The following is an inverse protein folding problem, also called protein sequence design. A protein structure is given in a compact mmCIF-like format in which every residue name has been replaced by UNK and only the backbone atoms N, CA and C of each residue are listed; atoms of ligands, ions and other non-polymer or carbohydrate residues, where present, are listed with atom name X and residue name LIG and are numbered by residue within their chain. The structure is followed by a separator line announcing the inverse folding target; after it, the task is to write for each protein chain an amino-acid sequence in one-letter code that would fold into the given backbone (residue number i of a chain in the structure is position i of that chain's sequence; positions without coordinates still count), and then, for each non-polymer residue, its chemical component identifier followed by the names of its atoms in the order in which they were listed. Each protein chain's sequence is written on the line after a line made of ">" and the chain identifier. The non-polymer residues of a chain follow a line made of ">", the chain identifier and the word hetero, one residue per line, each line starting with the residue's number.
data_IF_636289148627
#
_entry.id   IF_636289148627
#
_cell.length_a   1.000
_cell.length_b   1.000
_cell.length_c   1.000
_cell.angle_alpha   90.00
_cell.angle_beta   90.00
_cell.angle_gamma   90.00
#
_symmetry.space_group_name_H-M   'P 1'
#
loop_
_entity.id
_entity.type
_entity.pdbx_description
1 polymer ?
#
# COMPACT_ATOMS: atom_id res chain seq x y z
N UNK A 1 77.32 -93.53 -27.15
CA UNK A 1 78.06 -92.13 -26.11
C UNK A 1 78.20 -91.47 -26.74
N UNK A 2 78.27 -90.33 -27.67
CA UNK A 2 77.00 -88.94 -27.14
C UNK A 2 77.87 -87.84 -27.32
N UNK A 3 77.80 -87.10 -28.22
CA UNK A 3 78.07 -86.13 -28.17
C UNK A 3 77.37 -85.16 -29.34
N UNK A 4 76.21 -84.76 -28.77
CA UNK A 4 75.86 -83.32 -29.67
C UNK A 4 75.41 -82.53 -28.71
N UNK A 5 76.02 -81.00 -28.68
CA UNK A 5 75.73 -79.92 -28.00
C UNK A 5 74.63 -79.48 -28.54
N UNK A 6 73.40 -79.62 -27.62
CA UNK A 6 72.55 -78.40 -27.76
C UNK A 6 72.81 -76.71 -27.28
N UNK A 7 72.67 -75.72 -28.56
CA UNK A 7 72.49 -74.53 -28.00
C UNK A 7 71.06 -74.52 -27.88
N UNK A 8 71.54 -73.85 -26.64
CA UNK A 8 69.73 -73.17 -26.33
C UNK A 8 69.76 -71.86 -26.77
N UNK A 9 68.82 -71.33 -27.68
CA UNK A 9 68.86 -70.31 -28.26
C UNK A 9 68.31 -68.79 -27.27
N UNK A 10 69.42 -67.91 -26.69
CA UNK A 10 69.06 -66.91 -25.79
C UNK A 10 68.78 -65.63 -27.09
N UNK A 11 67.42 -65.74 -27.10
CA UNK A 11 66.68 -64.63 -27.06
C UNK A 11 67.51 -63.00 -25.92
N UNK A 12 67.75 -61.95 -26.43
CA UNK A 12 68.12 -60.98 -25.55
C UNK A 12 67.17 -60.55 -24.62
N UNK A 13 67.50 -60.81 -23.04
CA UNK A 13 66.23 -60.54 -22.27
C UNK A 13 66.40 -58.62 -22.10
N UNK A 14 65.24 -58.00 -22.47
CA UNK A 14 65.34 -56.90 -22.12
C UNK A 14 65.55 -56.20 -20.88
N UNK A 15 65.94 -55.68 -20.15
CA UNK A 15 66.16 -55.32 -18.74
C UNK A 15 64.77 -54.84 -18.17
N UNK A 16 63.95 -55.40 -17.48
CA UNK A 16 62.67 -55.31 -16.24
C UNK A 16 62.94 -53.75 -16.47
N UNK A 17 61.74 -53.12 -16.83
CA UNK A 17 61.29 -52.18 -16.89
C UNK A 17 61.24 -51.64 -15.01
N UNK A 18 61.49 -50.20 -14.81
CA UNK A 18 61.76 -49.76 -13.43
C UNK A 18 59.73 -49.60 -12.79
N UNK A 19 59.66 -50.19 -11.52
CA UNK A 19 58.56 -50.12 -11.13
C UNK A 19 57.99 -48.78 -11.30
N UNK A 20 56.62 -48.79 -11.68
CA UNK A 20 56.12 -47.17 -11.53
C UNK A 20 55.57 -47.27 -10.54
N UNK A 21 55.47 -45.86 -9.77
CA UNK A 21 54.41 -44.95 -9.13
C UNK A 21 53.50 -46.09 -8.44
N UNK A 22 53.22 -46.45 -7.70
CA UNK A 22 52.20 -47.36 -7.01
C UNK A 22 50.84 -46.69 -7.05
N UNK A 23 49.91 -46.85 -7.32
CA UNK A 23 48.18 -46.32 -7.63
C UNK A 23 47.84 -46.64 -6.27
N UNK A 24 48.41 -46.64 -5.23
CA UNK A 24 48.43 -46.72 -4.21
C UNK A 24 47.73 -45.39 -3.32
N UNK A 25 47.53 -44.37 -4.10
CA UNK A 25 47.55 -42.93 -3.52
C UNK A 25 46.43 -42.41 -4.82
N UNK A 26 45.46 -42.84 -4.90
CA UNK A 26 44.12 -42.30 -5.29
C UNK A 26 43.17 -41.70 -4.29
N UNK A 27 43.17 -40.15 -3.88
CA UNK A 27 42.35 -39.71 -3.37
C UNK A 27 40.66 -40.10 -3.64
N UNK A 28 39.89 -40.58 -2.80
CA UNK A 28 38.71 -40.81 -3.33
C UNK A 28 37.98 -39.87 -3.34
N UNK A 29 36.45 -39.78 -3.69
CA UNK A 29 35.74 -38.59 -4.43
C UNK A 29 35.83 -37.30 -3.25
N UNK A 30 36.03 -36.19 -3.32
CA UNK A 30 36.27 -35.07 -2.66
C UNK A 30 34.74 -34.56 -2.76
N UNK A 31 34.00 -34.91 -1.72
CA UNK A 31 32.69 -33.95 -1.52
C UNK A 31 32.55 -32.26 -1.30
N UNK A 32 32.42 -32.00 -2.20
CA UNK A 32 32.33 -30.66 -2.93
C UNK A 32 31.03 -29.87 -2.30
N UNK A 33 31.47 -29.19 -1.32
CA UNK A 33 29.94 -28.60 -0.65
C UNK A 33 29.69 -27.84 -1.97
N UNK A 34 27.94 -28.01 -1.94
CA UNK A 34 27.14 -27.12 -3.19
C UNK A 34 27.20 -26.00 -2.61
N UNK A 35 27.14 -25.29 -2.08
CA UNK A 35 26.98 -24.05 -1.61
C UNK A 35 28.46 -23.81 -0.33
N UNK A 36 29.20 -22.09 -1.12
CA UNK A 36 30.12 -22.13 -0.18
C UNK A 36 29.25 -20.82 0.53
N UNK A 37 30.11 -21.21 1.81
CA UNK A 37 29.20 -19.53 3.01
C UNK A 37 28.76 -18.19 2.53
N UNK A 38 29.39 -17.87 1.72
CA UNK A 38 29.11 -16.58 1.03
C UNK A 38 28.28 -16.72 0.24
N UNK A 39 27.99 -17.37 -0.61
CA UNK A 39 26.34 -17.52 -1.21
C UNK A 39 25.64 -17.50 -0.18
N UNK A 40 25.43 -18.64 0.92
CA UNK A 40 24.40 -18.74 1.96
C UNK A 40 24.24 -16.92 2.62
N UNK A 41 25.50 -16.39 2.43
CA UNK A 41 24.85 -15.41 3.41
C UNK A 41 24.75 -14.50 2.38
N UNK A 42 24.92 -14.46 1.47
CA UNK A 42 24.23 -13.49 0.46
C UNK A 42 23.05 -13.76 0.07
N UNK A 43 22.23 -15.18 -0.05
CA UNK A 43 21.07 -15.22 -0.27
C UNK A 43 20.13 -14.88 1.00
N UNK A 44 21.06 -14.99 2.29
CA UNK A 44 20.38 -14.61 3.65
C UNK A 44 20.06 -12.78 3.42
N UNK A 45 20.72 -12.14 2.36
CA UNK A 45 20.96 -11.00 2.54
C UNK A 45 19.89 -10.50 1.60
N UNK A 46 19.78 -11.26 0.73
CA UNK A 46 18.94 -10.60 -0.67
C UNK A 46 17.34 -11.06 0.40
N UNK A 47 17.63 -12.01 0.54
CA UNK A 47 16.20 -12.54 1.50
C UNK A 47 15.44 -11.42 2.24
N UNK A 48 16.56 -10.91 3.82
CA UNK A 48 15.72 -9.73 4.45
C UNK A 48 15.70 -8.72 3.76
N UNK A 49 16.32 -8.25 2.20
CA UNK A 49 16.30 -7.17 1.94
C UNK A 49 14.51 -7.13 1.23
N UNK A 50 14.50 -8.19 0.26
CA UNK A 50 13.27 -8.13 0.34
C UNK A 50 11.88 -8.42 0.74
N UNK A 51 11.95 -8.78 1.97
CA UNK A 51 11.34 -8.80 3.13
C UNK A 51 11.16 -7.65 3.61
N UNK A 52 11.69 -7.42 4.30
CA UNK A 52 12.46 -5.29 4.28
C UNK A 52 11.43 -4.65 3.43
N UNK A 53 11.13 -4.71 2.26
CA UNK A 53 11.08 -4.14 0.80
C UNK A 53 9.16 -4.54 0.75
N UNK A 54 8.98 -5.56 0.98
CA UNK A 54 7.78 -6.51 1.10
C UNK A 54 7.14 -5.50 2.61
N UNK A 55 8.08 -5.91 3.54
CA UNK A 55 6.84 -5.31 4.71
C UNK A 55 6.83 -4.02 4.56
N UNK A 56 8.11 -3.12 4.17
CA UNK A 56 7.63 -1.12 3.36
C UNK A 56 6.94 -0.92 2.70
N UNK A 57 7.14 -1.95 1.58
CA UNK A 57 5.61 -1.68 0.91
C UNK A 57 4.00 -2.27 1.03
N UNK A 58 4.31 -3.16 2.15
CA UNK A 58 2.65 -2.91 3.14
C UNK A 58 2.32 -1.87 3.77
N UNK A 59 3.64 -1.37 4.59
CA UNK A 59 3.25 -0.66 5.61
C UNK A 59 2.77 0.58 4.47
N UNK A 60 3.60 1.17 3.60
CA UNK A 60 3.25 2.34 2.37
C UNK A 60 1.78 2.29 2.04
N UNK A 61 1.69 0.88 1.56
CA UNK A 61 0.26 0.82 0.84
C UNK A 61 -0.69 1.27 2.24
N UNK A 62 -0.29 0.56 3.39
CA UNK A 62 -1.48 0.68 4.09
C UNK A 62 -1.27 2.11 4.92
N UNK A 63 -0.33 2.55 4.93
CA UNK A 63 -0.34 3.84 5.00
C UNK A 63 -1.21 5.39 4.67
N UNK A 64 -1.92 4.96 3.77
CA UNK A 64 -3.36 5.03 3.07
C UNK A 64 -4.49 5.08 3.78
N UNK A 65 -4.67 3.99 5.10
CA UNK A 65 -5.59 4.12 6.31
C UNK A 65 -4.39 4.74 7.30
N UNK A 66 -4.86 5.92 7.75
CA UNK A 66 -3.90 6.08 8.69
C UNK A 66 -4.45 6.29 9.87
N UNK A 67 -2.94 6.24 10.78
CA UNK A 67 -2.92 6.35 11.90
C UNK A 67 -4.26 6.95 12.86
N UNK A 68 -5.26 6.27 13.88
CA UNK A 68 -6.72 6.26 14.18
C UNK A 68 -6.84 7.94 15.02
N UNK A 69 -6.80 8.78 13.16
CA UNK A 69 -7.68 10.35 14.16
C UNK A 69 -9.03 10.17 13.62
N UNK A 70 -9.81 10.02 14.33
CA UNK A 70 -11.58 9.39 14.36
C UNK A 70 -11.92 10.53 12.91
N UNK A 71 -12.28 10.01 11.74
CA UNK A 71 -12.99 10.41 11.02
C UNK A 71 -13.31 12.07 10.60
N UNK A 72 -13.98 11.88 12.06
CA UNK A 72 -14.91 13.65 12.44
C UNK A 72 -13.33 14.59 12.21
N UNK A 73 -12.35 14.26 13.14
CA UNK A 73 -11.55 15.22 12.99
C UNK A 73 -10.54 15.50 11.61
N UNK A 74 -9.94 14.58 11.40
CA UNK A 74 -9.74 14.41 9.83
C UNK A 74 -10.38 15.68 8.85
N UNK A 75 -11.67 15.22 8.90
CA UNK A 75 -12.68 15.80 8.28
C UNK A 75 -12.36 17.72 8.28
N UNK A 76 -12.45 18.15 9.98
CA UNK A 76 -12.59 19.25 10.14
C UNK A 76 -11.40 20.09 9.97
N UNK A 77 -9.99 19.27 10.48
CA UNK A 77 -8.96 19.82 9.77
C UNK A 77 -8.34 20.01 8.71
N UNK A 78 -9.29 19.57 7.73
CA UNK A 78 -9.25 19.21 6.33
C UNK A 78 -9.81 20.77 5.83
N UNK A 79 -11.31 20.70 6.39
CA UNK A 79 -11.92 22.27 5.75
C UNK A 79 -11.36 23.01 6.77
N UNK A 80 -10.54 23.69 7.56
CA UNK A 80 -9.87 24.75 8.88
C UNK A 80 -8.39 24.89 7.56
N UNK A 81 -7.66 23.41 7.14
CA UNK A 81 -6.93 23.82 6.50
C UNK A 81 -6.93 24.51 4.78
N UNK A 82 -8.49 24.10 4.45
CA UNK A 82 -8.54 24.37 3.08
C UNK A 82 -9.06 26.29 3.20
N UNK A 83 -9.07 26.30 4.21
CA UNK A 83 -10.13 27.62 4.86
C UNK A 83 -8.75 28.79 4.64
N UNK A 84 -7.53 28.10 5.62
CA UNK A 84 -6.21 29.16 5.41
C UNK A 84 -5.64 29.12 3.98
N UNK A 85 -5.55 28.36 3.28
CA UNK A 85 -5.22 28.03 2.35
C UNK A 85 -5.33 28.54 1.15
N UNK A 86 -6.35 29.30 1.25
CA UNK A 86 -7.48 29.62 -0.13
C UNK A 86 -7.97 31.04 0.60
N UNK A 87 -7.23 31.64 1.03
CA UNK A 87 -8.01 32.86 1.75
C UNK A 87 -8.59 34.01 0.15
N UNK A 88 -7.56 34.03 -1.06
CA UNK A 88 -7.83 34.40 -1.69
C UNK A 88 -8.54 33.85 -3.12
N UNK A 89 -9.17 32.65 -3.17
CA UNK A 89 -9.43 31.74 -4.04
C UNK A 89 -10.45 30.89 -3.78
N UNK A 90 -11.65 31.24 -4.09
CA UNK A 90 -13.11 30.89 -3.58
C UNK A 90 -13.14 29.31 -4.19
N UNK A 91 -13.04 29.23 -5.82
CA UNK A 91 -13.00 27.80 -6.48
C UNK A 91 -12.54 27.06 -5.75
N UNK A 92 -10.95 27.23 -5.02
CA UNK A 92 -10.41 26.14 -4.80
C UNK A 92 -10.78 25.90 -2.90
N UNK A 93 -11.23 26.98 -2.88
CA UNK A 93 -12.21 26.55 -1.29
C UNK A 93 -12.86 25.50 -1.38
N UNK A 94 -14.04 26.00 -2.21
CA UNK A 94 -15.42 25.22 -2.74
C UNK A 94 -14.64 23.78 -2.55
N UNK A 95 -13.40 23.69 -3.60
CA UNK A 95 -13.20 21.88 -4.32
C UNK A 95 -12.73 21.67 -2.97
N UNK A 96 -12.16 22.24 -2.25
CA UNK A 96 -11.07 21.18 -1.23
C UNK A 96 -12.41 20.94 -0.11
N UNK A 97 -13.23 22.16 0.27
CA UNK A 97 -14.06 21.35 1.36
C UNK A 97 -15.03 20.45 0.78
N UNK A 98 -15.67 20.50 -0.47
CA UNK A 98 -16.19 19.56 -0.69
C UNK A 98 -15.65 18.04 -0.85
N UNK A 99 -14.03 17.91 -0.94
CA UNK A 99 -13.54 16.73 -1.02
C UNK A 99 -13.59 16.35 0.57
N UNK A 100 -13.14 17.35 1.28
CA UNK A 100 -12.94 17.18 2.90
C UNK A 100 -14.54 16.44 3.20
N UNK A 101 -15.50 17.24 2.90
CA UNK A 101 -16.94 16.07 3.17
C UNK A 101 -17.19 14.98 2.94
N UNK A 102 -17.23 15.34 1.46
CA UNK A 102 -17.37 13.67 0.33
C UNK A 102 -16.08 12.80 1.29
N UNK A 103 -15.06 12.80 1.60
CA UNK A 103 -14.22 11.59 2.31
C UNK A 103 -14.69 11.60 3.68
N UNK A 104 -15.31 12.33 4.46
CA UNK A 104 -15.66 12.13 5.86
C UNK A 104 -16.98 11.33 5.92
N UNK A 105 -17.82 11.62 4.58
CA UNK A 105 -19.02 10.80 4.42
C UNK A 105 -19.16 9.69 3.81
N UNK A 106 -17.72 9.35 3.09
CA UNK A 106 -17.37 7.81 2.84
C UNK A 106 -16.42 7.26 3.88
N UNK A 107 -15.74 7.93 4.60
CA UNK A 107 -14.66 7.28 6.01
C UNK A 107 -15.63 7.13 7.20
N UNK A 108 -16.62 7.85 7.35
CA UNK A 108 -17.39 8.15 8.60
C UNK A 108 -18.80 7.28 8.88
N UNK A 109 -19.37 7.53 7.45
CA UNK A 109 -20.87 7.14 7.14
C UNK A 109 -20.95 5.46 6.18
N UNK A 110 -19.76 5.39 5.88
CA UNK A 110 -19.21 4.34 4.73
C UNK A 110 -20.16 4.70 3.80
N UNK A 111 -20.65 5.75 3.21
CA UNK A 111 -21.40 5.47 1.77
C UNK A 111 -20.64 5.93 0.67
N UNK A 112 -20.85 5.35 -0.54
CA UNK A 112 -19.67 5.55 -2.01
C UNK A 112 -20.00 6.45 -2.48
N UNK A 113 -18.91 7.29 -2.12
CA UNK A 113 -19.17 8.28 -3.37
C UNK A 113 -18.06 8.42 -4.36
N UNK A 114 -16.64 7.44 -4.72
CA UNK A 114 -15.61 7.33 -5.61
C UNK A 114 -16.19 7.53 -7.28
N UNK A 115 -17.31 7.00 -7.12
CA UNK A 115 -18.16 7.39 -9.02
C UNK A 115 -18.83 8.08 -8.83
N UNK A 116 -19.59 8.48 -7.90
CA UNK A 116 -21.05 9.00 -7.87
C UNK A 116 -21.16 10.62 -7.89
N UNK A 117 -21.83 11.52 -8.81
CA UNK A 117 -21.98 12.80 -8.79
C UNK A 117 -22.70 13.56 -7.39
N UNK A 118 -23.20 14.82 -7.24
CA UNK A 118 -23.63 15.14 -6.23
C UNK A 118 -24.94 14.32 -5.83
N UNK A 119 -25.58 15.05 -7.02
CA UNK A 119 -26.98 14.48 -7.37
C UNK A 119 -27.76 13.17 -7.31
N UNK A 120 -26.93 12.39 -7.86
CA UNK A 120 -26.85 11.02 -8.11
C UNK A 120 -26.71 10.21 -6.27
N UNK A 121 -25.70 11.03 -5.98
CA UNK A 121 -25.79 10.96 -4.21
C UNK A 121 -26.53 11.20 -3.26
N UNK A 122 -27.51 12.19 -3.61
CA UNK A 122 -28.36 12.90 -2.64
C UNK A 122 -29.59 11.83 -3.20
N UNK A 123 -30.15 11.64 -4.40
CA UNK A 123 -30.59 10.74 -4.74
C UNK A 123 -30.85 9.36 -4.47
N UNK A 124 -29.62 8.63 -4.12
CA UNK A 124 -29.35 7.26 -3.58
C UNK A 124 -29.59 7.57 -2.02
N UNK A 125 -29.54 8.84 -1.08
CA UNK A 125 -29.93 9.01 0.09
C UNK A 125 -31.58 9.00 0.61
N UNK A 126 -32.38 9.36 -0.67
CA UNK A 126 -33.70 9.73 -0.82
C UNK A 126 -34.59 8.32 -0.36
N UNK A 127 -34.37 7.75 0.87
CA UNK A 127 -35.52 6.12 1.22
C UNK A 127 -34.56 5.72 2.37
N UNK A 128 -33.24 6.46 2.48
CA UNK A 128 -32.69 5.65 3.43
C UNK A 128 -33.34 6.53 4.84
N UNK A 129 -34.07 5.19 5.36
CA UNK A 129 -34.19 5.57 6.51
C UNK A 129 -33.09 5.83 7.82
N UNK A 130 -31.77 5.84 7.48
CA UNK A 130 -30.79 5.89 8.66
C UNK A 130 -30.71 7.31 8.94
N UNK A 131 -31.13 8.43 8.18
CA UNK A 131 -30.60 9.13 8.52
C UNK A 131 -31.68 10.06 8.44
N UNK A 132 -31.73 11.78 8.99
CA UNK A 132 -33.27 12.04 9.13
C UNK A 132 -33.31 12.89 7.84
N UNK A 133 -34.32 13.32 7.51
CA UNK A 133 -34.84 13.96 6.60
C UNK A 133 -34.57 15.44 6.29
N UNK A 134 -34.34 15.94 7.90
CA UNK A 134 -33.64 17.71 7.66
C UNK A 134 -31.90 17.89 7.46
N UNK A 135 -31.39 16.32 7.86
CA UNK A 135 -29.70 16.34 7.74
C UNK A 135 -29.93 15.97 5.77
N UNK A 136 -30.36 15.41 4.98
CA UNK A 136 -30.92 15.20 3.99
C UNK A 136 -30.48 16.66 3.12
N UNK A 137 -31.80 17.17 3.34
CA UNK A 137 -32.25 18.96 3.35
C UNK A 137 -31.10 20.00 3.29
N UNK A 138 -30.19 19.46 4.21
CA UNK A 138 -29.18 20.66 4.43
C UNK A 138 -28.14 20.14 3.92
N UNK A 139 -27.32 18.79 3.64
CA UNK A 139 -26.41 18.09 2.91
C UNK A 139 -26.65 18.84 1.60
N UNK A 140 -27.99 18.55 0.81
CA UNK A 140 -28.40 19.22 -0.43
C UNK A 140 -28.07 20.32 -0.35
N UNK A 141 -28.75 21.31 0.10
CA UNK A 141 -28.02 23.04 0.31
C UNK A 141 -26.40 23.19 0.06
N UNK A 142 -25.72 22.61 0.90
CA UNK A 142 -24.12 22.85 0.95
C UNK A 142 -24.12 22.09 -0.19
N UNK A 143 -24.19 20.94 -0.67
CA UNK A 143 -23.47 20.61 -2.00
C UNK A 143 -23.81 22.02 -3.33
N UNK A 144 -25.29 21.89 -2.95
CA UNK A 144 -25.53 22.71 -3.82
C UNK A 144 -24.69 24.50 -3.70
N UNK A 145 -24.29 24.71 -3.18
CA UNK A 145 -23.58 26.42 -3.00
C UNK A 145 -22.11 25.54 -3.24
N UNK A 146 -21.70 24.80 -2.89
CA UNK A 146 -19.97 24.57 -3.17
C UNK A 146 -20.46 24.12 -4.94
N UNK A 147 -21.51 23.57 -5.60
CA UNK A 147 -21.54 23.52 -6.98
C UNK A 147 -21.99 25.01 -7.84
N UNK A 148 -22.42 25.73 -7.16
CA UNK A 148 -22.68 27.13 -7.24
C UNK A 148 -20.96 27.99 -7.48
N UNK A 149 -20.57 27.74 -6.73
CA UNK A 149 -19.17 28.70 -6.51
C UNK A 149 -18.10 27.60 -7.57
N UNK A 150 -18.06 26.22 -7.87
CA UNK A 150 -16.90 25.92 -8.64
C UNK A 150 -16.76 26.16 -10.03
N UNK A 151 -18.56 26.11 -10.37
CA UNK A 151 -19.20 26.00 -11.98
C UNK A 151 -19.54 27.51 -12.38
N UNK A 152 -19.90 28.01 -11.09
CA UNK A 152 -20.42 29.46 -11.92
C UNK A 152 -19.66 30.46 -11.24
N UNK A 153 -18.61 30.02 -10.79
CA UNK A 153 -17.59 31.28 -10.33
C UNK A 153 -18.15 32.58 -9.76
N UNK A 154 -19.03 32.44 -9.00
CA UNK A 154 -19.75 33.14 -7.95
C UNK A 154 -18.49 33.59 -6.55
N UNK A 155 -18.66 34.98 -6.87
CA UNK A 155 -17.36 35.42 -5.65
C UNK A 155 -18.09 34.90 -4.41
N UNK A 156 -17.12 34.99 -3.09
CA UNK A 156 -18.22 34.48 -2.09
C UNK A 156 -17.69 35.52 -1.27
N UNK A 157 -18.76 36.40 -0.48
CA UNK A 157 -18.07 37.02 0.88
C UNK A 157 -17.39 36.61 1.86
N UNK A 158 -16.65 37.03 2.41
CA UNK A 158 -16.38 36.43 3.73
C UNK A 158 -17.25 36.32 4.92
N UNK A 159 -18.57 36.62 5.15
CA UNK A 159 -19.31 36.48 5.82
C UNK A 159 -19.89 34.66 5.26
N UNK A 160 -20.42 34.93 3.76
CA UNK A 160 -20.83 33.51 3.36
C UNK A 160 -20.16 32.14 3.31
N UNK A 161 -18.77 32.40 3.40
CA UNK A 161 -17.71 31.48 3.66
C UNK A 161 -17.67 31.05 5.01
N UNK A 162 -17.84 31.52 5.98
CA UNK A 162 -17.86 31.57 7.32
C UNK A 162 -19.39 31.09 7.56
N UNK A 163 -20.00 31.04 7.23
CA UNK A 163 -21.15 30.01 7.06
C UNK A 163 -21.05 29.12 6.58
N UNK A 164 -20.52 29.02 5.46
CA UNK A 164 -20.56 27.34 4.82
C UNK A 164 -19.39 26.64 5.75
N UNK A 165 -18.37 27.04 6.36
CA UNK A 165 -17.67 26.06 7.35
C UNK A 165 -18.45 25.96 8.36
N UNK A 166 -19.27 26.94 9.06
CA UNK A 166 -20.35 26.38 10.11
C UNK A 166 -21.48 24.97 9.35
N UNK A 167 -21.63 25.78 8.91
CA UNK A 167 -22.93 24.47 7.90
C UNK A 167 -21.76 23.10 7.37
N UNK A 168 -20.76 22.98 7.07
CA UNK A 168 -19.93 21.86 7.23
C UNK A 168 -19.83 21.38 8.34
N UNK A 169 -19.25 21.86 9.22
CA UNK A 169 -18.92 21.08 10.50
C UNK A 169 -20.29 20.78 11.26
N UNK A 170 -21.51 21.47 11.33
CA UNK A 170 -22.66 21.31 11.86
C UNK A 170 -22.78 19.84 11.68
N UNK A 171 -22.41 19.73 10.17
CA UNK A 171 -23.07 18.87 9.43
C UNK A 171 -22.93 17.13 10.01
N UNK A 172 -20.78 17.88 9.88
CA UNK A 172 -20.42 16.71 10.19
C UNK A 172 -20.48 16.04 11.24
N UNK A 173 -20.74 17.06 11.98
CA UNK A 173 -21.15 16.57 13.79
C UNK A 173 -22.65 15.88 13.78
N UNK A 174 -23.56 16.36 13.29
CA UNK A 174 -24.66 15.73 13.56
C UNK A 174 -24.69 14.07 12.46
N UNK A 175 -24.12 13.96 11.81
CA UNK A 175 -23.85 12.64 10.81
C UNK A 175 -22.86 11.82 11.92
N UNK A 176 -21.68 12.32 12.23
CA UNK A 176 -21.40 11.70 13.60
C UNK A 176 -22.06 11.11 15.04
N UNK A 177 -23.08 12.08 15.32
CA UNK A 177 -24.06 11.46 16.52
C UNK A 177 -24.99 10.20 15.87
N UNK A 178 -25.78 10.51 15.00
CA UNK A 178 -26.24 9.14 14.54
C UNK A 178 -25.47 8.14 14.47
N UNK A 179 -24.80 8.17 13.85
CA UNK A 179 -23.51 7.02 13.57
C UNK A 179 -23.21 6.54 15.01
N UNK A 180 -22.83 7.22 16.36
CA UNK A 180 -22.33 7.21 17.50
C UNK A 180 -23.60 5.94 18.17
N UNK A 181 -24.83 6.39 17.99
CA UNK A 181 -26.11 5.97 18.63
C UNK A 181 -26.51 4.69 18.22
N UNK A 182 -26.27 4.44 16.35
CA UNK A 182 -26.50 2.94 16.00
C UNK A 182 -25.42 1.88 16.59
N UNK A 183 -24.31 2.46 16.97
CA UNK A 183 -22.88 1.45 17.40
C UNK A 183 -22.83 1.48 18.90
N UNK A 184 -23.74 1.89 19.48
CA UNK A 184 -23.86 2.20 21.21
C UNK A 184 -25.22 1.24 21.38
N UNK A 185 -26.35 0.44 20.41
CA UNK A 185 -27.14 -0.44 20.31
C UNK A 185 -26.87 -1.55 19.60
N UNK A 186 -25.78 -1.66 19.31
CA UNK A 186 -25.13 -3.47 18.79
C UNK A 186 -23.98 -4.04 20.24
#
# INVERSE_FOLDING_TARGET
>A
MSLLAQMPASAPQLPPLPEGPTFDRVRGPIEIPTYETWQIALAVAVGTLLLGLLIWFFIRARSKAPNAIPPRESALAELETAAQLTENDDERFAQLSSQALRRYLEKGLGLRFSACTSEEFLGSLKGNTRFPLEFQEQLAEVLTIFDQIKFAQKPVSQETRSQIIQSVSQLIEQAHAVTHEEGAQA
#
